data_IF_179839826118
#
_entry.id   IF_179839826118
#
_cell.length_a   1.000
_cell.length_b   1.000
_cell.length_c   1.000
_cell.angle_alpha   90.00
_cell.angle_beta   90.00
_cell.angle_gamma   90.00
#
_symmetry.space_group_name_H-M   'P 1'
#
loop_
_entity.id
_entity.type
_entity.pdbx_description
1 polymer ?
#
# COMPACT_ATOMS: atom_id res chain seq x y z
N UNK A 1 18.09 -18.12 14.32
CA UNK A 1 18.66 -16.40 13.80
C UNK A 1 18.75 -16.59 12.55
N UNK A 2 17.63 -17.46 11.70
CA UNK A 2 17.91 -17.36 10.22
C UNK A 2 16.04 -16.39 9.46
N UNK A 3 16.28 -14.87 9.98
CA UNK A 3 15.40 -13.86 9.19
C UNK A 3 15.97 -13.90 8.13
N UNK A 4 15.56 -14.55 6.88
CA UNK A 4 15.51 -14.12 5.40
C UNK A 4 15.66 -13.03 5.24
N UNK A 5 16.69 -12.47 4.83
CA UNK A 5 17.12 -10.87 4.59
C UNK A 5 16.78 -10.50 3.04
N UNK A 6 15.99 -11.48 2.41
CA UNK A 6 15.66 -11.42 1.01
C UNK A 6 14.10 -10.24 1.10
N UNK A 7 13.17 -10.98 2.05
CA UNK A 7 11.74 -10.59 2.06
C UNK A 7 12.41 -8.97 2.92
N UNK A 8 13.15 -8.86 4.03
CA UNK A 8 13.45 -7.58 4.33
C UNK A 8 13.89 -6.52 3.44
N UNK A 9 15.04 -6.53 2.57
CA UNK A 9 15.43 -6.48 1.38
C UNK A 9 14.59 -5.38 0.80
N UNK A 10 13.74 -6.72 0.30
CA UNK A 10 12.62 -6.91 -0.58
C UNK A 10 11.51 -5.43 -0.26
N UNK A 11 11.20 -5.39 1.09
CA UNK A 11 10.15 -4.60 1.79
C UNK A 11 10.52 -3.16 1.56
N UNK A 12 12.27 -2.97 2.07
CA UNK A 12 13.44 -1.72 1.99
C UNK A 12 13.28 -1.10 0.79
N UNK A 13 13.45 -1.90 -0.03
CA UNK A 13 12.90 -1.38 -1.57
C UNK A 13 12.40 -0.83 -2.01
N UNK A 14 10.91 -1.29 -2.08
CA UNK A 14 9.64 -1.03 -1.85
C UNK A 14 9.15 0.43 -1.53
N UNK A 15 9.53 0.22 -0.23
CA UNK A 15 9.21 0.98 0.63
C UNK A 15 10.11 2.43 0.47
N UNK A 16 11.23 2.24 -0.12
CA UNK A 16 12.11 3.85 -0.74
C UNK A 16 11.37 4.41 -2.19
N UNK A 17 10.87 3.32 -2.87
CA UNK A 17 10.10 3.32 -4.48
C UNK A 17 8.11 4.20 -4.30
N UNK A 18 8.22 3.54 -2.64
CA UNK A 18 6.69 4.21 -2.41
C UNK A 18 6.53 5.35 -1.90
N UNK A 19 7.90 6.07 -0.97
CA UNK A 19 8.37 7.36 -0.69
C UNK A 19 8.34 7.98 -1.49
N UNK A 20 9.27 7.60 -2.66
CA UNK A 20 9.25 8.63 -4.27
C UNK A 20 8.23 8.93 -4.92
N UNK A 21 7.30 7.86 -4.76
CA UNK A 21 6.06 7.75 -5.51
C UNK A 21 5.13 8.85 -4.75
N UNK A 22 4.81 8.51 -3.74
CA UNK A 22 4.19 9.39 -2.48
C UNK A 22 4.61 10.83 -2.56
N UNK A 23 5.68 11.29 -2.66
CA UNK A 23 5.93 12.49 -2.13
C UNK A 23 6.28 13.05 -3.81
N UNK A 24 6.51 12.36 -4.83
CA UNK A 24 6.17 13.15 -6.33
C UNK A 24 4.58 13.45 -6.60
N UNK A 25 3.50 12.52 -6.25
CA UNK A 25 2.38 12.58 -6.04
C UNK A 25 2.06 14.10 -5.38
N UNK A 26 2.23 14.16 -4.01
CA UNK A 26 2.28 15.29 -3.38
C UNK A 26 2.80 16.68 -3.42
N UNK A 27 4.02 16.70 -4.53
CA UNK A 27 5.10 17.40 -4.70
C UNK A 27 4.15 18.14 -6.48
N UNK A 28 3.54 17.25 -7.34
CA UNK A 28 2.62 17.73 -8.61
C UNK A 28 1.41 18.26 -7.88
N UNK A 29 0.51 17.62 -6.35
CA UNK A 29 -0.61 18.30 -5.93
C UNK A 29 -0.58 19.44 -4.91
N UNK A 30 0.82 20.03 -5.38
CA UNK A 30 1.17 21.15 -4.03
C UNK A 30 0.62 21.03 -2.71
N UNK A 31 1.29 19.97 -1.66
CA UNK A 31 0.90 19.19 -0.61
C UNK A 31 -0.56 18.31 -0.79
N UNK A 32 -1.25 18.36 -1.49
CA UNK A 32 -2.63 18.34 -1.21
C UNK A 32 -2.57 16.95 -1.30
N UNK A 33 -2.66 15.87 0.25
CA UNK A 33 -3.15 14.45 0.13
C UNK A 33 -4.33 14.07 -0.44
N UNK A 34 -5.29 14.63 -0.38
CA UNK A 34 -6.76 14.47 -1.41
C UNK A 34 -6.45 13.91 -2.58
N UNK A 35 -5.22 13.99 -3.55
CA UNK A 35 -4.94 13.76 -4.85
C UNK A 35 -5.25 11.89 -4.42
N UNK A 36 -4.81 11.79 -3.65
CA UNK A 36 -4.32 9.63 -3.60
C UNK A 36 -5.52 9.25 -3.79
N UNK A 37 -7.07 9.94 -3.61
CA UNK A 37 -8.36 9.60 -3.70
C UNK A 37 -9.02 10.22 -4.75
N UNK A 38 -8.38 11.00 -5.57
CA UNK A 38 -9.28 11.98 -6.68
C UNK A 38 -9.68 10.91 -7.81
N UNK A 39 -8.87 10.26 -7.94
CA UNK A 39 -9.21 9.15 -9.19
C UNK A 39 -9.49 7.23 -8.88
N UNK A 40 -10.51 7.42 -9.83
CA UNK A 40 -11.71 6.03 -9.75
C UNK A 40 -10.52 4.87 -9.44
N UNK A 41 -9.38 5.25 -10.40
CA UNK A 41 -8.47 3.95 -10.21
C UNK A 41 -7.59 3.69 -8.97
N UNK A 42 -7.50 4.70 -8.85
CA UNK A 42 -6.89 4.79 -7.12
C UNK A 42 -7.44 4.26 -6.10
N UNK A 43 -8.41 4.89 -6.13
CA UNK A 43 -9.74 4.55 -5.57
C UNK A 43 -9.97 2.74 -5.22
N UNK A 44 -10.14 2.11 -6.08
CA UNK A 44 -10.67 0.97 -6.87
C UNK A 44 -9.16 -0.09 -6.15
N UNK A 45 -7.49 0.32 -6.46
CA UNK A 45 -6.39 -0.19 -6.41
C UNK A 45 -6.54 -0.12 -4.51
N UNK A 46 -7.33 1.20 -4.00
CA UNK A 46 -7.04 1.02 -2.86
C UNK A 46 -8.07 0.04 -1.79
N UNK A 47 -9.36 0.14 -2.24
CA UNK A 47 -10.11 -1.25 -2.18
C UNK A 47 -9.68 -2.44 -2.10
N UNK A 48 -8.85 -2.43 -3.16
CA UNK A 48 -8.63 -3.97 -3.66
C UNK A 48 -7.43 -4.76 -2.32
N UNK A 49 -6.27 -3.42 -2.20
CA UNK A 49 -5.23 -3.84 -1.36
C UNK A 49 -5.92 -3.85 -0.12
N UNK A 50 -6.66 -2.93 0.64
CA UNK A 50 -7.52 -3.43 2.15
C UNK A 50 -7.86 -4.23 1.69
N UNK A 51 -8.63 -5.26 0.61
CA UNK A 51 -9.32 -6.31 0.47
C UNK A 51 -8.63 -7.31 0.70
N UNK A 52 -6.87 -7.67 0.22
CA UNK A 52 -5.82 -8.41 0.18
C UNK A 52 -5.39 -8.48 1.93
N UNK A 53 -5.23 -6.86 2.52
CA UNK A 53 -5.04 -6.85 3.77
C UNK A 53 -5.80 -7.84 4.64
N UNK A 54 -7.37 -7.43 4.53
CA UNK A 54 -8.06 -7.93 5.59
C UNK A 54 -8.86 -9.23 5.00
N UNK A 55 -8.52 -9.59 4.05
CA UNK A 55 -9.18 -10.93 2.95
C UNK A 55 -8.79 -12.38 4.38
N UNK A 56 -7.51 -12.31 4.53
CA UNK A 56 -7.17 -13.68 5.50
C UNK A 56 -8.19 -13.19 6.86
N UNK A 57 -8.07 -11.91 7.63
CA UNK A 57 -8.77 -11.77 8.93
C UNK A 57 -10.33 -12.03 8.83
N UNK A 58 -10.87 -11.75 7.97
CA UNK A 58 -12.57 -12.03 7.30
C UNK A 58 -12.72 -13.09 7.11
N UNK A 59 -12.21 -14.11 6.40
CA UNK A 59 -12.29 -15.64 6.08
C UNK A 59 -12.51 -16.53 7.44
N UNK A 60 -11.37 -15.95 8.63
CA UNK A 60 -10.90 -16.30 9.20
C UNK A 60 -12.30 -16.46 10.45
N UNK A 61 -12.56 -15.21 10.23
CA UNK A 61 -14.41 -14.16 11.06
C UNK A 61 -15.44 -15.24 10.64
N UNK A 62 -15.30 -15.51 9.08
CA UNK A 62 -16.70 -16.12 8.53
C UNK A 62 -16.77 -17.62 8.26
N UNK A 63 -15.51 -18.55 9.04
CA UNK A 63 -15.24 -19.79 8.87
C UNK A 63 -15.24 -20.02 10.76
N UNK A 64 -15.40 -19.38 11.39
CA UNK A 64 -15.17 -19.77 13.17
C UNK A 64 -17.05 -19.24 13.18
#
# INVERSE_FOLDING_TARGET
FDFPLAPVILGLVLGDLLEQSLRQALMISGGEVGILFRGAISNTLFVLAAGVVFAPALLKRLRG
#
